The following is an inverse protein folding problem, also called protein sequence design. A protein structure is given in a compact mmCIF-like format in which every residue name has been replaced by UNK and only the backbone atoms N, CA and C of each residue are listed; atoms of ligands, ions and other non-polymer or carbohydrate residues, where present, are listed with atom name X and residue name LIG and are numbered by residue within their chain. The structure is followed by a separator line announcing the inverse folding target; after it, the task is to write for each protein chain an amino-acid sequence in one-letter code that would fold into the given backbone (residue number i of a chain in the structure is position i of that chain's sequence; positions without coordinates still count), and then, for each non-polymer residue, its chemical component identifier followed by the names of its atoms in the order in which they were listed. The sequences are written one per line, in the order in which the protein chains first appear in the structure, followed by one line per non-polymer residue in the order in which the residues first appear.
data_IF_753308841627
#
_entry.id   IF_753308841627
#
_cell.length_a   1.000
_cell.length_b   1.000
_cell.length_c   1.000
_cell.angle_alpha   90.00
_cell.angle_beta   90.00
_cell.angle_gamma   90.00
#
_symmetry.space_group_name_H-M   'P 1'
#
loop_
_entity.id
_entity.type
_entity.pdbx_description
1 polymer ?
#
# COMPACT_ATOMS: atom_id res chain seq x y z
N UNK A 1 73.22 19.65 -34.45
CA UNK A 1 72.13 20.04 -34.01
C UNK A 1 71.27 19.71 -34.14
N UNK A 2 70.25 19.59 -32.81
CA UNK A 2 69.34 18.73 -32.87
C UNK A 2 68.01 19.56 -32.79
N UNK A 3 67.31 19.40 -33.75
CA UNK A 3 65.58 19.80 -33.99
C UNK A 3 64.91 19.69 -33.47
N UNK A 4 64.82 20.34 -32.14
CA UNK A 4 62.99 20.16 -31.56
C UNK A 4 62.22 20.10 -32.29
N UNK A 5 60.52 19.33 -32.10
CA UNK A 5 59.93 19.31 -32.44
C UNK A 5 58.90 20.08 -32.25
N UNK A 6 57.83 21.17 -33.42
CA UNK A 6 57.33 22.32 -33.31
C UNK A 6 56.32 22.62 -32.50
N UNK A 7 55.53 23.43 -31.86
CA UNK A 7 53.97 23.23 -30.99
C UNK A 7 53.26 23.17 -31.95
N UNK A 8 52.16 22.12 -32.30
CA UNK A 8 51.08 21.96 -32.37
C UNK A 8 50.20 22.70 -32.20
N UNK A 9 50.24 23.47 -32.86
CA UNK A 9 48.67 25.05 -32.28
C UNK A 9 47.44 24.14 -33.05
N UNK A 10 47.13 23.60 -32.16
CA UNK A 10 45.29 22.74 -32.77
C UNK A 10 44.45 23.40 -32.41
N UNK A 11 43.47 24.47 -33.14
CA UNK A 11 42.98 25.28 -33.28
C UNK A 11 41.69 24.72 -32.36
N UNK A 12 41.00 24.99 -31.23
CA UNK A 12 39.56 24.18 -30.50
C UNK A 12 38.74 25.22 -31.51
N UNK A 13 38.02 23.67 -32.08
CA UNK A 13 37.11 23.40 -32.58
C UNK A 13 35.79 24.54 -30.99
N UNK A 14 34.57 25.23 -31.64
CA UNK A 14 33.69 25.20 -31.12
C UNK A 14 32.71 24.09 -30.66
N UNK A 15 32.37 24.01 -29.70
CA UNK A 15 31.59 22.84 -29.07
C UNK A 15 30.29 22.53 -29.78
N UNK A 16 29.70 21.76 -30.15
CA UNK A 16 28.61 21.91 -30.48
C UNK A 16 27.30 22.43 -29.74
N UNK A 17 26.73 23.57 -29.83
CA UNK A 17 25.47 23.94 -29.20
C UNK A 17 24.62 22.90 -28.30
N UNK A 18 24.00 23.38 -27.23
CA UNK A 18 23.89 22.18 -26.46
C UNK A 18 22.38 22.09 -27.31
N UNK A 19 21.57 20.86 -27.15
CA UNK A 19 20.46 20.71 -27.59
C UNK A 19 19.23 21.85 -26.79
N UNK A 20 18.12 22.29 -27.52
CA UNK A 20 17.35 23.07 -26.68
C UNK A 20 16.46 22.41 -25.52
N UNK A 21 16.90 22.63 -24.65
CA UNK A 21 16.19 21.63 -23.29
C UNK A 21 14.32 22.15 -23.57
N UNK A 22 14.14 21.00 -23.42
CA UNK A 22 12.10 21.16 -23.81
C UNK A 22 12.07 21.73 -22.32
N UNK A 23 11.14 22.54 -22.78
CA UNK A 23 10.76 23.68 -21.61
C UNK A 23 9.33 22.69 -20.97
N UNK A 24 9.04 21.69 -21.04
CA UNK A 24 8.42 20.22 -20.61
C UNK A 24 9.49 19.57 -19.65
N UNK A 25 10.27 20.01 -19.02
CA UNK A 25 11.71 19.56 -18.23
C UNK A 25 11.03 20.12 -16.32
N UNK A 26 10.45 19.53 -15.72
CA UNK A 26 9.74 19.56 -14.48
C UNK A 26 8.12 19.82 -14.04
N UNK A 27 7.54 20.34 -15.38
CA UNK A 27 6.08 20.57 -15.09
C UNK A 27 5.06 19.46 -14.09
N UNK A 28 4.41 19.97 -13.14
CA UNK A 28 3.98 18.85 -13.11
C UNK A 28 2.92 18.52 -13.79
N UNK A 29 3.04 16.55 -13.80
CA UNK A 29 2.04 16.16 -14.68
C UNK A 29 0.71 16.28 -14.58
N UNK A 30 -0.32 16.91 -15.10
CA UNK A 30 -1.81 16.42 -14.52
C UNK A 30 -1.97 15.22 -14.18
N UNK A 31 -2.40 14.86 -13.02
CA UNK A 31 -2.01 13.36 -12.40
C UNK A 31 -3.94 12.91 -13.25
N UNK A 32 -3.64 11.94 -13.59
CA UNK A 32 -5.08 10.85 -14.37
C UNK A 32 -5.77 10.87 -13.10
N UNK A 33 -7.06 10.91 -13.93
CA UNK A 33 -8.30 10.29 -13.18
C UNK A 33 -8.56 9.17 -12.65
N UNK A 34 -7.81 8.32 -13.48
CA UNK A 34 -7.70 6.94 -12.68
C UNK A 34 -6.50 6.80 -11.90
N UNK A 35 -6.20 7.42 -11.31
CA UNK A 35 -5.06 7.64 -10.16
C UNK A 35 -5.54 7.89 -9.04
N UNK A 36 -6.32 8.92 -9.04
CA UNK A 36 -7.28 9.78 -8.68
C UNK A 36 -8.39 8.91 -7.80
N UNK A 37 -9.15 8.28 -8.65
CA UNK A 37 -10.42 7.13 -8.46
C UNK A 37 -9.77 5.75 -7.83
N UNK A 38 -8.30 5.32 -8.17
CA UNK A 38 -7.97 4.47 -6.87
C UNK A 38 -7.19 5.02 -5.52
N UNK A 39 -6.71 6.02 -5.84
CA UNK A 39 -6.77 6.44 -4.20
C UNK A 39 -7.86 7.08 -3.12
N UNK A 40 -9.02 7.53 -3.81
CA UNK A 40 -9.89 6.73 -2.76
C UNK A 40 -11.14 5.94 -2.93
N UNK A 41 -10.65 4.30 -4.06
CA UNK A 41 -10.79 3.35 -3.38
C UNK A 41 -10.10 3.01 -2.38
N UNK A 42 -8.70 2.87 -2.55
CA UNK A 42 -7.97 2.47 -0.70
C UNK A 42 -8.21 3.74 0.03
N UNK A 43 -8.01 4.77 -0.39
CA UNK A 43 -9.00 5.62 1.34
C UNK A 43 -10.16 4.59 1.85
N UNK A 44 -11.09 4.27 0.95
CA UNK A 44 -12.61 3.87 1.27
C UNK A 44 -12.67 2.25 1.68
N UNK A 45 -11.30 1.56 1.23
CA UNK A 45 -10.92 0.40 1.93
C UNK A 45 -10.69 0.42 3.54
N UNK A 46 -9.50 1.17 3.43
CA UNK A 46 -9.18 1.95 5.00
C UNK A 46 -9.95 2.09 5.46
N UNK A 47 -11.04 2.68 5.46
CA UNK A 47 -12.36 3.19 6.69
C UNK A 47 -13.31 2.21 7.24
N UNK A 48 -13.19 1.13 5.36
CA UNK A 48 -14.35 -0.13 6.09
C UNK A 48 -13.27 -1.06 6.60
N UNK A 49 -12.10 -0.83 6.52
CA UNK A 49 -11.09 -1.60 7.38
C UNK A 49 -11.57 -1.48 8.82
N UNK A 50 -11.00 0.03 9.34
CA UNK A 50 -10.96 1.04 10.26
C UNK A 50 -12.52 0.46 10.81
N UNK A 51 -13.69 0.85 10.25
CA UNK A 51 -14.54 0.27 11.34
C UNK A 51 -15.07 -1.00 11.24
N UNK A 52 -14.83 -1.90 10.38
CA UNK A 52 -14.55 -3.27 10.77
C UNK A 52 -13.78 -3.68 11.91
N UNK A 53 -12.54 -3.17 12.20
CA UNK A 53 -11.66 -3.19 13.03
C UNK A 53 -12.14 -3.00 14.79
N UNK A 54 -13.17 -1.67 14.35
CA UNK A 54 -13.59 -1.09 15.30
C UNK A 54 -14.80 -2.34 15.98
N UNK A 55 -15.51 -2.39 15.07
CA UNK A 55 -16.68 -3.36 15.00
C UNK A 55 -16.50 -4.35 15.98
N UNK A 56 -15.36 -5.29 15.33
CA UNK A 56 -14.92 -6.82 16.02
C UNK A 56 -14.29 -6.00 17.93
N UNK A 57 -14.17 -5.19 17.97
CA UNK A 57 -13.50 -4.52 19.08
C UNK A 57 -14.89 -4.04 19.90
N UNK A 58 -15.59 -4.16 19.32
CA UNK A 58 -16.59 -3.66 20.46
C UNK A 58 -18.10 -4.92 20.45
N UNK A 59 -17.62 -5.89 19.68
CA UNK A 59 -18.89 -7.25 19.36
C UNK A 59 -18.19 -8.71 20.00
N UNK A 60 -17.27 -8.32 19.58
CA UNK A 60 -16.21 -9.56 19.84
C UNK A 60 -15.25 -9.99 21.09
N UNK A 61 -15.18 -8.76 22.02
CA UNK A 61 -14.43 -9.11 23.26
C UNK A 61 -15.11 -10.06 24.12
N UNK A 62 -15.94 -10.27 24.10
CA UNK A 62 -16.46 -11.29 25.22
C UNK A 62 -16.16 -13.01 24.31
N UNK A 63 -16.46 -12.97 22.89
CA UNK A 63 -15.70 -14.35 22.32
C UNK A 63 -14.23 -14.40 22.39
N UNK A 64 -13.65 -13.40 22.18
CA UNK A 64 -11.95 -13.53 22.10
C UNK A 64 -11.61 -13.75 23.98
N UNK A 65 -12.41 -13.44 24.82
CA UNK A 65 -12.46 -13.57 26.22
C UNK A 65 -12.41 -15.32 26.47
N UNK A 66 -13.72 -15.75 25.77
CA UNK A 66 -14.39 -17.36 26.57
C UNK A 66 -12.92 -17.97 25.53
N UNK A 67 -12.47 -18.01 24.59
CA UNK A 67 -11.49 -18.50 23.62
C UNK A 67 -10.23 -18.42 24.66
N UNK A 68 -9.54 -17.24 25.02
CA UNK A 68 -8.57 -17.16 25.85
C UNK A 68 -8.60 -18.16 26.76
N UNK A 69 -9.79 -17.77 27.61
CA UNK A 69 -10.25 -18.81 28.62
C UNK A 69 -10.06 -20.08 28.82
N UNK A 70 -10.74 -20.77 27.47
CA UNK A 70 -10.56 -21.73 27.10
C UNK A 70 -8.76 -22.49 26.62
N UNK A 71 -8.24 -21.29 26.15
CA UNK A 71 -7.09 -21.58 26.07
C UNK A 71 -6.04 -21.80 26.77
N UNK A 72 -6.31 -21.04 27.64
CA UNK A 72 -5.37 -21.14 29.22
C UNK A 72 -5.37 -22.31 30.07
N UNK A 73 -6.97 -22.85 29.95
CA UNK A 73 -7.34 -24.02 30.61
C UNK A 73 -6.50 -25.40 30.39
N UNK A 74 -6.60 -25.39 29.09
CA UNK A 74 -6.23 -26.41 28.30
C UNK A 74 -4.56 -26.76 28.11
N UNK A 75 -4.01 -25.61 28.58
CA UNK A 75 -2.35 -25.02 29.00
C UNK A 75 -2.11 -25.56 30.12
N UNK A 76 -2.78 -26.22 30.82
CA UNK A 76 -2.55 -26.23 32.39
C UNK A 76 -1.57 -24.84 33.17
N UNK A 77 -2.33 -24.06 33.03
CA UNK A 77 -1.20 -22.24 33.17
C UNK A 77 -2.23 -22.03 34.82
N UNK A 78 -1.52 -21.75 35.29
CA UNK A 78 -2.07 -21.36 36.90
C UNK A 78 -1.27 -20.55 37.28
N UNK A 79 -2.24 -19.47 37.70
CA UNK A 79 -1.31 -17.97 37.89
C UNK A 79 -2.09 -16.59 36.98
N UNK A 80 -2.25 -17.01 35.64
CA UNK A 80 -2.32 -16.45 34.23
C UNK A 80 -4.17 -16.26 34.53
N UNK A 81 -3.90 -14.39 34.76
CA UNK A 81 -5.40 -13.87 34.49
C UNK A 81 -5.82 -13.58 33.09
N UNK A 82 -7.01 -14.13 32.86
CA UNK A 82 -7.36 -14.31 31.60
C UNK A 82 -7.95 -12.62 30.66
N UNK A 83 -8.62 -11.47 32.17
CA UNK A 83 -8.70 -10.26 31.90
C UNK A 83 -7.22 -9.42 31.45
N UNK A 84 -6.04 -10.26 32.12
CA UNK A 84 -4.89 -9.39 31.53
C UNK A 84 -4.84 -9.88 30.01
N UNK A 85 -4.30 -11.68 30.15
CA UNK A 85 -4.47 -11.99 28.42
C UNK A 85 -4.86 -11.29 27.29
N UNK A 86 -6.44 -11.27 27.27
CA UNK A 86 -7.81 -10.54 26.35
C UNK A 86 -6.76 -8.77 26.12
N UNK A 87 -6.45 -8.08 27.65
CA UNK A 87 -6.19 -6.71 27.63
C UNK A 87 -5.20 -6.49 26.54
N UNK A 88 -4.04 -7.35 27.11
CA UNK A 88 -2.88 -7.32 26.61
C UNK A 88 -2.53 -7.57 24.85
N UNK A 89 -3.30 -8.80 24.26
CA UNK A 89 -3.43 -9.05 23.36
C UNK A 89 -4.17 -7.89 22.42
N UNK A 90 -5.63 -7.69 23.41
CA UNK A 90 -5.84 -6.19 22.67
C UNK A 90 -5.16 -4.79 22.14
N UNK A 91 -4.64 -4.50 23.32
CA UNK A 91 -3.74 -3.52 22.72
C UNK A 91 -2.88 -3.70 21.97
N UNK A 92 -1.98 -4.51 21.99
CA UNK A 92 -1.20 -5.10 21.20
C UNK A 92 -1.85 -5.26 19.46
N UNK A 93 -3.21 -5.82 19.63
CA UNK A 93 -3.67 -5.46 17.71
C UNK A 93 -3.92 -4.14 17.44
N UNK A 94 -4.57 -3.63 18.77
CA UNK A 94 -4.90 -1.93 18.48
C UNK A 94 -3.84 -1.43 17.77
N UNK A 95 -2.65 -1.34 18.80
CA UNK A 95 -1.11 -0.63 18.03
C UNK A 95 -0.27 -0.98 16.60
N UNK A 96 -0.80 -2.24 16.56
CA UNK A 96 -0.81 -3.04 15.09
C UNK A 96 -1.46 -2.48 13.54
N UNK A 97 -2.70 -2.83 14.57
CA UNK A 97 -3.73 -1.55 13.37
C UNK A 97 -3.69 -0.57 12.91
N UNK A 98 -3.83 0.36 14.03
CA UNK A 98 -3.10 1.87 14.21
C UNK A 98 -1.86 1.49 12.89
N UNK A 99 -0.74 1.22 13.67
CA UNK A 99 0.53 1.28 12.58
C UNK A 99 0.38 0.71 11.26
N UNK A 100 -0.81 -0.29 10.99
CA UNK A 100 -1.04 -0.47 9.60
C UNK A 100 -1.57 0.04 9.00
N UNK A 101 -2.76 0.72 9.30
CA UNK A 101 -4.17 1.95 8.49
C UNK A 101 -3.01 2.92 8.36
N UNK A 102 -2.00 3.62 9.54
CA UNK A 102 -1.18 4.41 8.64
C UNK A 102 -0.54 4.38 8.07
N UNK A 103 0.57 3.22 7.64
CA UNK A 103 1.43 2.67 7.07
C UNK A 103 0.67 2.67 5.54
N UNK A 104 -0.69 2.13 5.41
CA UNK A 104 -0.93 1.36 4.21
C UNK A 104 -1.73 3.25 3.50
N UNK A 105 -2.19 3.90 4.69
CA UNK A 105 -2.81 5.58 3.81
C UNK A 105 -1.45 5.76 3.42
N UNK A 106 -0.55 6.17 4.14
CA UNK A 106 0.86 6.34 3.88
C UNK A 106 1.51 6.17 1.94
N UNK A 107 1.27 4.70 2.27
CA UNK A 107 1.08 4.38 0.53
C UNK A 107 0.31 4.65 -0.29
N UNK A 108 -1.05 4.69 0.01
CA UNK A 108 -1.72 5.55 -0.88
C UNK A 108 -1.91 6.99 -0.90
N UNK A 109 -1.13 8.14 -0.11
CA UNK A 109 -0.64 9.26 -0.71
C UNK A 109 0.26 9.13 -1.54
N UNK A 110 1.75 8.11 -1.32
CA UNK A 110 3.11 8.23 -1.84
C UNK A 110 2.57 7.79 -3.74
N UNK A 111 1.68 6.92 -3.23
CA UNK A 111 0.66 6.30 -4.94
C UNK A 111 0.56 7.32 -5.43
N UNK A 112 -0.41 8.02 -5.00
CA UNK A 112 -1.12 9.59 -5.65
C UNK A 112 -0.19 10.64 -5.77
N UNK A 113 1.07 10.51 -5.05
CA UNK A 113 1.97 11.39 -5.49
C UNK A 113 3.11 10.95 -6.78
N UNK A 114 2.78 9.95 -6.99
CA UNK A 114 3.54 9.66 -9.01
C UNK A 114 4.31 8.46 -8.38
N UNK A 115 4.32 7.62 -7.49
CA UNK A 115 5.96 7.06 -6.28
C UNK A 115 5.67 5.42 -6.94
N UNK A 116 5.97 5.16 -8.26
CA UNK A 116 5.70 3.97 -7.96
C UNK A 116 5.86 2.43 -7.28
N UNK A 117 7.14 2.88 -6.16
CA UNK A 117 7.47 1.90 -5.50
C UNK A 117 5.75 1.41 -4.83
N UNK A 118 5.35 2.58 -3.77
CA UNK A 118 4.13 2.58 -3.34
C UNK A 118 3.20 1.92 -4.53
N UNK A 119 3.01 1.91 -5.21
CA UNK A 119 2.21 1.21 -6.39
C UNK A 119 1.86 -0.03 -6.20
N UNK A 120 3.65 -0.54 -6.24
CA UNK A 120 3.45 -1.96 -6.53
C UNK A 120 3.44 -2.66 -4.36
N UNK A 121 3.92 -1.59 -3.76
CA UNK A 121 3.55 -2.47 -2.43
C UNK A 121 2.21 -2.40 -2.31
N UNK A 122 1.03 -1.56 -2.71
CA UNK A 122 -0.19 -1.40 -2.63
C UNK A 122 -0.89 -2.59 -3.18
N UNK A 123 -0.60 -2.86 -4.63
CA UNK A 123 -1.10 -4.30 -5.44
C UNK A 123 -0.66 -4.85 -4.69
N UNK A 124 0.64 -5.68 -4.22
CA UNK A 124 0.86 -6.82 -3.50
C UNK A 124 -0.33 -6.89 -2.29
N UNK A 125 0.27 -5.63 -1.39
CA UNK A 125 -0.79 -5.72 0.35
C UNK A 125 -2.37 -5.87 -0.24
N UNK A 126 -2.71 -5.83 -1.62
CA UNK A 126 -4.53 -5.52 -1.68
C UNK A 126 -4.67 -6.82 -2.42
N UNK A 127 -3.47 -7.53 -3.10
CA UNK A 127 -3.44 -8.77 -3.32
C UNK A 127 -3.94 -9.83 -2.52
N UNK A 128 -2.82 -9.62 -1.58
CA UNK A 128 -2.45 -10.46 -0.35
C UNK A 128 -3.91 -10.83 0.58
N UNK A 129 -4.15 -9.43 0.68
CA UNK A 129 -5.85 -9.28 1.65
C UNK A 129 -6.79 -10.07 0.68
N UNK A 130 -7.18 -9.98 -0.72
CA UNK A 130 -8.28 -10.18 -1.60
C UNK A 130 -8.16 -12.31 -1.22
N UNK A 131 -6.61 -12.69 -1.25
CA UNK A 131 -6.40 -13.74 -1.16
C UNK A 131 -6.59 -14.43 0.36
N UNK A 132 -6.45 -13.82 1.47
CA UNK A 132 -7.27 -13.83 2.88
C UNK A 132 -8.29 -13.76 3.31
N UNK A 133 -8.72 -12.81 2.43
CA UNK A 133 -10.12 -12.37 2.40
C UNK A 133 -11.00 -14.30 1.69
N UNK A 134 -10.83 -14.57 0.58
CA UNK A 134 -11.72 -15.86 0.24
C UNK A 134 -11.31 -16.80 0.63
N UNK A 135 -9.72 -17.33 1.72
CA UNK A 135 -9.78 -18.39 2.35
C UNK A 135 -10.59 -18.46 3.67
N UNK A 136 -10.43 -17.18 4.20
CA UNK A 136 -11.48 -17.17 5.17
C UNK A 136 -12.91 -17.41 5.25
N UNK A 137 -13.40 -17.16 3.73
CA UNK A 137 -14.71 -17.57 3.49
C UNK A 137 -14.63 -19.08 3.08
N UNK A 138 -13.76 -19.52 2.45
CA UNK A 138 -13.69 -21.36 2.64
C UNK A 138 -13.87 -21.81 3.74
N UNK A 139 -12.39 -21.13 5.11
CA UNK A 139 -12.60 -21.64 6.16
C UNK A 139 -13.69 -21.88 7.20
N UNK A 140 -14.67 -20.70 6.92
CA UNK A 140 -15.48 -20.66 8.14
C UNK A 140 -17.18 -20.31 7.78
N UNK A 141 -17.68 -20.83 8.62
CA UNK A 141 -19.36 -20.73 7.65
C UNK A 141 -19.70 -19.25 8.06
N UNK A 142 -19.39 -18.61 7.00
CA UNK A 142 -20.23 -16.86 7.15
C UNK A 142 -21.35 -16.79 7.08
N UNK A 143 -21.55 -15.28 7.65
CA UNK A 143 -23.15 -15.18 7.74
C UNK A 143 -22.94 -14.16 6.73
N UNK A 144 -24.71 -14.47 5.44
CA UNK A 144 -24.73 -13.99 4.35
C UNK A 144 -24.29 -12.63 4.00
N UNK A 145 -24.37 -12.07 5.05
CA UNK A 145 -24.18 -10.32 5.14
C UNK A 145 -22.43 -10.24 5.23
N UNK A 146 -21.79 -10.87 5.64
CA UNK A 146 -20.49 -11.02 5.85
C UNK A 146 -19.48 -11.41 4.42
N UNK A 147 -20.35 -12.17 3.85
CA UNK A 147 -20.26 -12.76 2.22
C UNK A 147 -20.32 -11.62 1.79
N UNK A 148 -21.44 -10.89 1.26
CA UNK A 148 -21.91 -9.78 0.71
C UNK A 148 -20.79 -8.60 0.93
N UNK A 149 -20.38 -8.26 1.99
CA UNK A 149 -19.70 -7.19 2.14
C UNK A 149 -18.10 -7.78 1.83
N UNK A 150 -17.57 -8.62 1.99
CA UNK A 150 -16.37 -9.06 1.37
C UNK A 150 -16.44 -9.26 -0.15
N UNK A 151 -17.86 -9.82 -1.00
CA UNK A 151 -17.50 -9.32 -2.07
C UNK A 151 -17.44 -7.91 -2.58
N UNK A 152 -17.79 -7.25 -1.65
CA UNK A 152 -17.91 -5.41 -2.05
C UNK A 152 -16.47 -5.23 -2.16
N UNK A 153 -15.76 -5.80 -0.91
CA UNK A 153 -14.11 -5.40 -0.53
C UNK A 153 -13.71 -5.39 -1.76
N UNK A 154 -13.53 -7.13 -2.25
CA UNK A 154 -13.52 -7.77 -3.16
C UNK A 154 -13.00 -7.13 -4.22
N UNK A 155 -14.17 -6.50 -5.03
CA UNK A 155 -14.65 -5.86 -5.78
C UNK A 155 -13.90 -4.24 -5.32
N UNK A 156 -14.22 -3.51 -4.79
CA UNK A 156 -12.77 -2.08 -3.96
C UNK A 156 -11.71 -2.38 -4.46
N UNK A 157 -10.99 -3.20 -4.27
CA UNK A 157 -9.66 -2.94 -4.14
C UNK A 157 -9.56 -3.79 -5.10
N UNK A 158 -10.25 -4.60 -6.12
CA UNK A 158 -9.41 -5.53 -7.85
C UNK A 158 -9.70 -4.12 -8.23
N UNK A 159 -11.10 -3.09 -8.35
CA UNK A 159 -11.23 -1.90 -9.09
C UNK A 159 -9.79 -0.99 -9.10
N UNK A 160 -9.48 -0.78 -7.50
CA UNK A 160 -8.30 0.23 -7.52
C UNK A 160 -7.17 -0.21 -7.95
N UNK A 161 -7.18 -1.56 -8.17
CA UNK A 161 -5.52 -1.80 -8.56
C UNK A 161 -5.98 -1.91 -9.80
N UNK A 162 -6.94 -2.44 -10.69
CA UNK A 162 -6.93 -2.05 -11.76
C UNK A 162 -6.86 -0.61 -12.38
N UNK A 163 -7.16 0.47 -11.81
CA UNK A 163 -7.26 1.97 -12.27
C UNK A 163 -5.53 2.09 -11.86
N UNK A 164 -4.44 1.52 -11.09
CA UNK A 164 -3.21 1.69 -10.94
C UNK A 164 -2.67 1.60 -12.46
N UNK A 165 -3.10 0.30 -12.61
CA UNK A 165 -2.60 -0.23 -13.87
C UNK A 165 -3.15 0.08 -15.62
N UNK A 166 -3.81 0.92 -15.60
CA UNK A 166 -4.40 1.76 -16.74
C UNK A 166 -3.49 2.60 -17.37
N UNK A 167 -3.14 2.55 -18.94
CA UNK A 167 -2.27 3.02 -19.72
C UNK A 167 -1.98 4.34 -19.27
N UNK A 168 -3.31 5.71 -19.05
CA UNK A 168 -2.62 6.05 -18.62
C UNK A 168 -2.19 6.62 -17.04
N UNK A 169 -2.07 5.60 -16.34
CA UNK A 169 -1.53 5.52 -15.19
C UNK A 169 -0.40 5.38 -15.18
N UNK A 170 -0.02 3.96 -16.28
CA UNK A 170 1.66 3.41 -16.24
C UNK A 170 2.29 4.63 -16.97
N UNK A 171 1.73 5.59 -17.58
CA UNK A 171 2.40 6.86 -18.15
C UNK A 171 2.55 7.77 -16.98
N UNK A 172 2.17 7.95 -15.64
CA UNK A 172 2.46 8.92 -15.05
C UNK A 172 3.30 8.29 -13.67
N UNK A 173 3.47 7.23 -14.03
CA UNK A 173 4.27 6.27 -13.25
C UNK A 173 5.97 6.27 -13.48
N UNK A 174 6.29 6.68 -15.16
CA UNK A 174 7.39 6.22 -15.53
C UNK A 174 9.09 6.87 -14.89
N UNK A 175 9.98 6.49 -14.95
CA UNK A 175 10.98 7.32 -14.42
C UNK A 175 11.39 8.60 -16.27
N UNK A 176 11.69 9.68 -14.94
CA UNK A 176 11.81 10.42 -16.66
C UNK A 176 13.19 10.26 -16.88
N UNK A 177 13.52 9.30 -18.51
CA UNK A 177 14.54 9.34 -18.37
C UNK A 177 15.07 11.05 -19.08
N UNK A 178 16.76 11.12 -17.95
CA UNK A 178 16.96 12.27 -18.31
C UNK A 178 18.02 11.86 -19.76
N UNK A 179 17.55 11.93 -20.65
CA UNK A 179 18.00 12.12 -22.50
C UNK A 179 19.73 12.48 -21.95
#
# INVERSE_FOLDING_TARGET
MTSGPDPQNNPYQPLPSAPPVDAGYGQPVARPASVENSFKLWVLNALLGVVGFILTLLLGVDALRENAAREIAKQNTTGVDVDTVVTAGLVFAGVLAVGFFALYLLFAFKMRAGRNWARMTLAILGTIGILLSVLGLLTETAAPVDMVINVIQVLIVGTAIYFMFTAEAKAYFEPRRAS
#
